data_IF_176790782032
#
_entry.id   IF_176790782032
#
_cell.length_a   1.000
_cell.length_b   1.000
_cell.length_c   1.000
_cell.angle_alpha   90.00
_cell.angle_beta   90.00
_cell.angle_gamma   90.00
#
_symmetry.space_group_name_H-M   'P 1'
#
loop_
_entity.id
_entity.type
_entity.pdbx_description
1 polymer ?
#
# COMPACT_ATOMS: atom_id res chain seq x y z
N UNK A 1 4.37 -11.92 18.18
CA UNK A 1 4.70 -10.65 17.38
C UNK A 1 3.91 -9.69 18.41
N UNK A 2 2.73 -9.75 19.18
CA UNK A 2 2.33 -8.72 19.98
C UNK A 2 3.14 -7.65 20.73
N UNK A 3 4.19 -8.55 21.23
CA UNK A 3 5.68 -7.35 22.07
C UNK A 3 6.20 -6.78 20.63
N UNK A 4 6.32 -7.10 19.71
CA UNK A 4 6.66 -6.43 18.50
C UNK A 4 5.83 -5.54 17.90
N UNK A 5 4.61 -5.76 18.07
CA UNK A 5 3.19 -4.61 17.51
C UNK A 5 3.63 -3.83 18.42
N UNK A 6 3.57 -3.54 19.78
CA UNK A 6 3.73 -3.01 20.94
C UNK A 6 4.31 -2.00 20.63
N UNK A 7 6.08 -2.68 20.51
CA UNK A 7 6.97 -1.67 20.08
C UNK A 7 6.96 -0.89 19.52
N UNK A 8 6.82 -1.34 17.83
CA UNK A 8 6.54 -0.63 16.70
C UNK A 8 5.35 0.64 16.42
N UNK A 9 4.78 0.46 17.38
CA UNK A 9 3.54 1.34 17.65
C UNK A 9 3.83 2.25 18.75
N UNK A 10 5.01 2.08 19.52
CA UNK A 10 5.04 3.07 20.78
C UNK A 10 5.22 4.17 20.73
N UNK A 11 4.03 5.49 20.66
CA UNK A 11 4.10 6.73 21.00
C UNK A 11 2.93 6.93 19.89
N UNK A 12 2.64 5.90 18.92
CA UNK A 12 1.05 6.12 18.43
C UNK A 12 0.08 6.24 19.25
N UNK A 13 -1.17 7.62 19.20
CA UNK A 13 -1.94 7.74 19.87
C UNK A 13 -3.50 7.53 19.52
N UNK A 14 -3.24 6.81 18.33
CA UNK A 14 -4.64 6.40 17.78
C UNK A 14 -4.69 4.80 17.20
N UNK A 15 -5.68 4.79 17.07
CA UNK A 15 -5.55 3.01 16.16
C UNK A 15 -5.43 3.91 14.92
N UNK A 16 -5.68 4.17 14.58
CA UNK A 16 -5.71 4.45 12.50
C UNK A 16 -4.00 4.43 12.75
N UNK A 17 -3.34 5.65 13.34
CA UNK A 17 -1.88 6.34 13.61
C UNK A 17 -1.10 4.61 13.31
N UNK A 18 -1.74 3.65 14.20
CA UNK A 18 -0.69 2.55 14.84
C UNK A 18 -1.09 1.21 13.80
N UNK A 19 -2.03 1.59 13.20
CA UNK A 19 -2.19 0.17 11.98
C UNK A 19 -1.63 1.01 10.50
N UNK A 20 -1.63 2.28 10.45
CA UNK A 20 -0.86 2.75 9.06
C UNK A 20 0.84 2.37 9.28
N UNK A 21 1.25 2.82 10.95
CA UNK A 21 2.44 2.58 11.27
C UNK A 21 3.03 0.79 10.54
N UNK A 22 1.90 -0.53 11.04
CA UNK A 22 2.07 -1.46 11.37
C UNK A 22 1.90 -1.98 9.94
N UNK A 23 1.45 -1.15 8.77
CA UNK A 23 1.02 -1.32 7.28
C UNK A 23 2.25 -1.09 6.44
N UNK A 24 3.02 0.23 6.83
CA UNK A 24 4.17 0.76 6.47
C UNK A 24 5.07 -0.16 6.65
N UNK A 25 5.37 -0.60 7.78
CA UNK A 25 6.42 -1.44 8.26
C UNK A 25 6.73 -2.52 6.99
N UNK A 26 5.37 -3.36 6.98
CA UNK A 26 5.22 -4.52 6.08
C UNK A 26 5.46 -4.17 4.80
N UNK A 27 5.00 -3.19 4.46
CA UNK A 27 5.36 -2.18 2.92
C UNK A 27 6.36 -2.14 2.76
N UNK A 28 7.12 -1.19 3.44
CA UNK A 28 8.59 -1.17 3.16
C UNK A 28 9.82 -1.04 3.50
N UNK A 29 9.84 -1.63 4.92
CA UNK A 29 10.88 -2.77 5.25
C UNK A 29 10.79 -4.02 5.49
N UNK A 30 10.01 -4.63 5.01
CA UNK A 30 10.10 -6.40 4.48
C UNK A 30 9.92 -6.33 2.58
N UNK A 31 11.26 -6.80 2.41
CA UNK A 31 11.09 -6.84 0.88
C UNK A 31 10.19 -8.07 0.21
N UNK A 32 9.93 -7.75 -0.55
CA UNK A 32 9.06 -8.66 -1.43
C UNK A 32 9.90 -9.33 -2.37
N UNK A 33 9.47 -10.35 -2.38
CA UNK A 33 10.44 -12.11 -2.49
C UNK A 33 9.66 -13.38 -2.94
N UNK A 34 8.85 -13.14 -4.09
CA UNK A 34 8.21 -14.69 -4.57
C UNK A 34 9.15 -16.11 -4.53
N UNK A 35 9.54 -16.52 -3.97
CA UNK A 35 10.19 -18.14 -3.86
C UNK A 35 8.52 -19.10 -4.27
N UNK A 36 8.15 -19.42 -4.66
CA UNK A 36 6.83 -19.85 -5.45
C UNK A 36 7.40 -21.28 -5.44
N UNK A 37 8.59 -22.11 -4.86
CA UNK A 37 8.91 -23.55 -5.12
C UNK A 37 8.45 -24.37 -3.80
N UNK A 38 7.57 -25.69 -4.43
CA UNK A 38 7.03 -26.65 -3.28
C UNK A 38 5.83 -26.23 -2.60
N UNK A 39 5.86 -26.65 -1.27
CA UNK A 39 5.32 -26.20 -0.31
C UNK A 39 4.72 -25.02 0.21
N UNK A 40 5.98 -23.77 -0.30
CA UNK A 40 5.73 -22.72 -0.16
C UNK A 40 5.50 -21.86 -1.42
N UNK A 41 4.96 -22.47 -2.28
CA UNK A 41 3.79 -21.92 -3.56
C UNK A 41 2.58 -21.42 -2.52
N UNK A 42 2.43 -22.42 -1.92
CA UNK A 42 0.80 -22.03 -1.57
C UNK A 42 0.80 -22.01 0.23
N UNK A 43 1.63 -22.43 1.08
CA UNK A 43 1.77 -21.98 2.18
C UNK A 43 2.55 -21.43 2.94
N UNK A 44 2.23 -19.94 3.48
CA UNK A 44 3.06 -18.72 3.66
C UNK A 44 4.29 -19.32 4.60
N UNK A 45 5.18 -18.51 4.89
CA UNK A 45 6.66 -18.76 6.21
C UNK A 45 6.14 -18.32 7.57
N UNK A 46 6.40 -18.84 8.43
CA UNK A 46 5.65 -17.97 9.78
C UNK A 46 5.98 -16.77 9.67
N UNK A 47 5.07 -15.99 10.40
CA UNK A 47 5.24 -14.34 10.61
C UNK A 47 6.29 -13.98 11.21
N UNK A 48 7.04 -15.09 12.43
CA UNK A 48 8.62 -14.38 13.30
C UNK A 48 9.36 -14.88 12.16
N UNK A 49 9.46 -15.73 10.79
CA UNK A 49 11.17 -16.08 10.13
C UNK A 49 10.58 -14.69 9.39
N UNK A 50 9.46 -14.39 8.80
CA UNK A 50 9.55 -12.92 8.16
C UNK A 50 9.68 -12.04 8.78
N UNK A 51 9.50 -11.42 9.87
CA UNK A 51 9.70 -10.65 10.67
C UNK A 51 11.64 -10.56 10.75
N UNK A 52 11.98 -11.82 11.27
CA UNK A 52 13.12 -11.95 11.04
C UNK A 52 14.09 -11.35 10.02
N UNK A 53 13.66 -12.30 8.76
CA UNK A 53 14.52 -12.00 7.70
C UNK A 53 14.09 -10.85 6.54
N UNK A 54 13.08 -10.12 7.21
CA UNK A 54 12.61 -8.80 6.20
C UNK A 54 12.94 -9.08 4.83
N UNK A 55 12.18 -10.61 4.41
CA UNK A 55 11.72 -10.87 3.07
C UNK A 55 10.17 -11.68 3.09
N UNK A 56 9.70 -11.33 2.26
CA UNK A 56 8.46 -13.01 2.42
C UNK A 56 7.49 -12.16 0.57
N UNK A 57 6.95 -12.89 0.28
CA UNK A 57 5.90 -13.06 -0.74
C UNK A 57 4.74 -12.27 0.19
N UNK A 58 3.52 -12.06 -1.44
CA UNK A 58 2.03 -11.62 -1.12
C UNK A 58 1.55 -12.31 0.64
N UNK A 59 1.63 -13.29 0.41
CA UNK A 59 1.08 -14.74 1.43
C UNK A 59 1.71 -14.31 2.71
N UNK A 60 2.95 -14.43 2.74
CA UNK A 60 3.88 -14.30 4.14
C UNK A 60 3.74 -12.61 4.42
N UNK A 61 3.74 -11.51 3.48
CA UNK A 61 3.58 -10.05 3.96
C UNK A 61 2.37 -10.05 4.61
N UNK A 62 1.31 -10.96 4.15
CA UNK A 62 -0.02 -10.80 4.73
C UNK A 62 -0.13 -11.19 5.98
N UNK A 63 0.12 -12.37 5.97
CA UNK A 63 0.11 -13.00 7.44
C UNK A 63 1.05 -12.32 8.67
N UNK A 64 1.98 -11.88 7.95
CA UNK A 64 2.84 -10.72 9.24
C UNK A 64 2.00 -9.78 9.60
N UNK A 65 1.44 -8.84 8.58
CA UNK A 65 0.52 -7.98 8.74
C UNK A 65 -0.80 -8.06 9.78
N UNK A 66 -1.19 -9.15 9.58
CA UNK A 66 -2.42 -9.87 10.51
C UNK A 66 -1.88 -10.03 11.88
N UNK A 67 -0.72 -10.91 11.72
CA UNK A 67 0.01 -10.93 13.13
C UNK A 67 0.25 -10.07 14.09
N UNK A 68 0.33 -8.66 13.29
CA UNK A 68 0.71 -7.52 13.95
C UNK A 68 -0.24 -6.81 14.23
N UNK A 69 -1.44 -6.46 13.51
CA UNK A 69 -3.08 -5.57 13.65
C UNK A 69 -3.55 -6.53 14.69
N UNK A 70 -3.50 -7.90 14.86
CA UNK A 70 -3.74 -8.22 16.07
C UNK A 70 -3.09 -8.56 17.33
N UNK A 71 -2.00 -8.24 17.47
CA UNK A 71 -1.23 -7.48 18.56
C UNK A 71 -1.30 -6.75 18.91
N UNK A 72 -2.23 -5.19 18.41
CA UNK A 72 -2.70 -4.42 18.73
C UNK A 72 -4.05 -4.69 19.09
N UNK A 73 -4.75 -5.40 19.04
CA UNK A 73 -6.67 -5.60 18.95
C UNK A 73 -7.58 -5.26 18.11
N UNK A 74 -6.94 -5.12 16.89
CA UNK A 74 -7.47 -5.04 15.77
C UNK A 74 -7.84 -6.49 14.53
N UNK A 75 -8.82 -6.78 14.62
CA UNK A 75 -9.27 -7.53 14.11
C UNK A 75 -9.22 -8.08 12.46
N UNK A 76 -8.54 -8.67 11.80
CA UNK A 76 -7.73 -8.67 10.76
C UNK A 76 -7.78 -10.38 10.01
N UNK A 77 -7.96 -10.83 8.76
CA UNK A 77 -8.06 -12.28 8.37
C UNK A 77 -7.01 -11.62 7.03
N UNK A 78 -6.18 -12.63 6.51
CA UNK A 78 -5.95 -12.83 4.98
C UNK A 78 -6.92 -12.72 3.89
N UNK A 79 -6.82 -12.24 2.71
CA UNK A 79 -8.26 -12.24 1.68
C UNK A 79 -7.32 -12.48 0.48
N UNK A 80 -7.57 -13.61 -0.40
CA UNK A 80 -7.35 -13.84 -1.66
C UNK A 80 -7.80 -13.20 -2.50
N UNK A 81 -7.32 -12.60 -4.01
CA UNK A 81 -7.86 -11.76 -4.71
C UNK A 81 -7.21 -11.89 -6.11
N UNK A 82 -7.62 -11.51 -6.60
CA UNK A 82 -7.07 -12.35 -8.07
C UNK A 82 -6.96 -10.34 -9.12
N UNK A 83 -5.48 -10.48 -9.34
CA UNK A 83 -4.76 -8.85 -10.02
C UNK A 83 -5.39 -8.91 -11.54
N UNK A 84 -5.47 -10.12 -12.21
CA UNK A 84 -5.56 -9.83 -13.26
C UNK A 84 -7.44 -9.92 -14.15
N UNK A 85 -8.50 -10.24 -12.94
CA UNK A 85 -10.08 -10.57 -13.25
C UNK A 85 -9.82 -11.58 -13.77
N UNK A 86 -9.04 -13.40 -13.68
CA UNK A 86 -9.64 -14.20 -14.00
C UNK A 86 -10.31 -15.16 -13.30
N UNK A 87 -10.27 -16.44 -13.45
CA UNK A 87 -11.32 -17.26 -12.43
C UNK A 87 -10.22 -18.05 -11.21
N UNK A 88 -9.29 -17.55 -11.22
CA UNK A 88 -8.42 -18.28 -9.92
C UNK A 88 -7.31 -16.96 -9.05
N UNK A 89 -7.31 -17.22 -8.09
CA UNK A 89 -6.94 -16.28 -7.08
C UNK A 89 -5.47 -16.12 -7.36
N UNK A 90 -4.78 -14.91 -7.67
CA UNK A 90 -3.35 -15.28 -7.53
C UNK A 90 -2.37 -14.18 -6.69
N UNK A 91 -3.10 -13.69 -5.73
CA UNK A 91 -2.53 -12.53 -4.66
C UNK A 91 -3.60 -12.64 -3.62
N UNK A 92 -2.33 -12.23 -2.65
CA UNK A 92 -2.81 -11.98 -1.34
C UNK A 92 -3.00 -10.57 -0.25
N UNK A 93 -4.33 -10.40 0.06
CA UNK A 93 -3.76 -8.86 0.84
C UNK A 93 -4.41 -9.18 2.24
N UNK A 94 -4.96 -7.77 2.83
CA UNK A 94 -5.32 -7.67 4.37
C UNK A 94 -6.77 -7.29 4.26
N UNK A 95 -7.49 -8.02 5.06
CA UNK A 95 -8.70 -7.41 5.16
C UNK A 95 -8.83 -6.88 6.80
N UNK A 96 -9.88 -5.77 6.91
CA UNK A 96 -9.47 -5.49 8.68
C UNK A 96 -10.61 -5.02 9.03
N UNK A 97 -10.97 -4.98 10.63
CA UNK A 97 -12.23 -3.89 11.14
C UNK A 97 -11.62 -2.75 11.67
N UNK A 98 -12.47 -1.78 11.08
CA UNK A 98 -12.51 -0.19 11.89
C UNK A 98 -13.73 0.39 12.07
N UNK A 99 -13.41 0.91 12.70
CA UNK A 99 -14.80 2.04 13.50
C UNK A 99 -15.96 1.08 12.74
N UNK A 100 -16.45 -0.05 12.93
CA UNK A 100 -17.49 -1.00 12.34
C UNK A 100 -17.50 -0.71 11.10
N UNK A 101 -16.80 -0.63 10.22
CA UNK A 101 -16.22 -1.20 8.70
C UNK A 101 -15.63 -2.12 8.48
N UNK A 102 -15.51 -1.95 7.04
CA UNK A 102 -14.55 -2.78 6.79
C UNK A 102 -13.41 -2.15 5.69
N UNK A 103 -12.18 -1.86 6.03
CA UNK A 103 -11.00 -1.57 5.62
C UNK A 103 -9.72 -2.64 4.82
N UNK A 104 -9.10 -2.58 3.64
CA UNK A 104 -8.36 -3.25 3.29
C UNK A 104 -6.49 -2.86 2.81
N UNK A 105 -5.65 -3.46 3.21
CA UNK A 105 -4.22 -3.40 2.65
C UNK A 105 -3.96 -4.20 1.90
N UNK A 106 -3.03 -3.93 0.80
CA UNK A 106 -2.01 -4.31 0.25
C UNK A 106 -0.73 -4.38 0.46
N UNK A 107 -0.19 -5.12 1.25
CA UNK A 107 0.76 -5.24 1.85
C UNK A 107 2.74 -5.40 1.56
N UNK A 108 1.85 -5.87 -0.43
CA UNK A 108 3.04 -5.56 -1.46
C UNK A 108 3.57 -4.41 -2.08
N UNK A 109 2.44 -3.17 -1.63
CA UNK A 109 2.75 -2.05 -2.33
C UNK A 109 3.29 -1.21 -1.44
N UNK A 110 4.69 -0.83 -1.74
CA UNK A 110 5.27 -0.04 -1.21
C UNK A 110 5.46 2.14 -1.74
N UNK A 111 5.44 3.15 -1.03
CA UNK A 111 5.64 3.73 -1.14
C UNK A 111 4.31 4.70 -1.28
N UNK A 112 3.57 4.16 -0.29
CA UNK A 112 1.87 4.40 0.17
C UNK A 112 1.91 5.60 0.52
N UNK A 113 0.56 6.22 0.54
CA UNK A 113 0.39 8.12 1.17
C UNK A 113 0.37 8.09 2.95
N UNK A 114 -0.65 9.06 3.31
CA UNK A 114 -0.22 9.22 4.92
C UNK A 114 -0.87 8.45 5.69
N UNK A 115 -2.34 7.96 5.61
CA UNK A 115 -2.85 7.17 6.43
C UNK A 115 -3.38 6.16 6.44
N UNK A 116 -3.55 5.03 6.68
CA UNK A 116 -4.35 3.63 5.84
C UNK A 116 -5.20 3.47 5.32
N UNK A 117 -6.28 4.74 5.99
CA UNK A 117 -7.56 5.13 4.82
C UNK A 117 -7.58 5.55 3.45
N UNK A 118 -6.33 6.40 3.48
CA UNK A 118 -5.97 7.16 1.96
C UNK A 118 -4.99 6.07 1.15
N UNK A 119 -4.32 5.24 1.61
CA UNK A 119 -4.06 4.59 1.05
C UNK A 119 -4.55 4.23 -0.03
N UNK A 120 -3.99 3.92 -1.09
CA UNK A 120 -4.49 3.61 -2.24
C UNK A 120 -4.97 1.98 -2.92
N UNK A 121 -5.73 1.72 -3.09
CA UNK A 121 -5.97 -0.16 -2.83
C UNK A 121 -6.84 -0.73 -4.45
N UNK A 122 -5.66 -1.36 -5.19
CA UNK A 122 -6.11 -1.81 -6.17
C UNK A 122 -7.49 -2.14 -6.52
N UNK A 123 -8.03 -2.00 -7.79
CA UNK A 123 -9.48 -2.74 -7.94
C UNK A 123 -9.17 -4.24 -8.40
N UNK A 124 -9.32 -5.01 -7.35
CA UNK A 124 -9.51 -6.40 -7.12
C UNK A 124 -10.81 -6.97 -8.02
N UNK A 125 -11.88 -6.48 -7.69
CA UNK A 125 -13.53 -6.45 -7.58
C UNK A 125 -13.77 -7.25 -6.66
N UNK A 126 -13.39 -8.60 -6.35
CA UNK A 126 -13.88 -9.57 -5.16
C UNK A 126 -12.48 -10.74 -4.69
N UNK A 127 -12.80 -10.84 -3.34
CA UNK A 127 -12.14 -11.72 -2.88
C UNK A 127 -12.84 -12.45 -1.71
N UNK A 128 -11.79 -13.48 -1.31
CA UNK A 128 -12.35 -14.68 -0.88
C UNK A 128 -11.52 -14.45 0.75
N UNK A 129 -12.32 -13.82 1.98
CA UNK A 129 -11.66 -13.51 3.32
C UNK A 129 -11.49 -15.14 4.05
N UNK A 130 -9.95 -15.10 4.20
CA UNK A 130 -9.67 -16.69 4.53
C UNK A 130 -10.15 -16.68 6.66
N UNK A 131 -11.15 -16.90 6.74
CA UNK A 131 -11.74 -17.46 8.22
C UNK A 131 -12.71 -18.26 8.38
N UNK A 132 -12.47 -18.53 9.54
CA UNK A 132 -13.40 -19.76 9.96
C UNK A 132 -15.17 -19.56 9.68
N UNK A 133 -15.46 -20.42 8.70
CA UNK A 133 -17.08 -19.87 8.23
C UNK A 133 -17.72 -19.39 7.18
N UNK A 134 -16.40 -18.53 6.13
CA UNK A 134 -16.38 -17.68 5.00
C UNK A 134 -17.17 -19.19 4.36
N UNK A 135 -18.46 -18.16 3.25
CA UNK A 135 -18.90 -19.07 2.22
C UNK A 135 -18.94 -18.59 1.17
N UNK A 136 -18.70 -17.30 0.77
CA UNK A 136 -18.84 -16.19 0.04
C UNK A 136 -17.92 -15.56 -0.59
N UNK A 137 -18.08 -15.13 -1.52
CA UNK A 137 -16.76 -13.79 -1.55
C UNK A 137 -17.49 -12.79 -1.41
N UNK A 138 -16.42 -11.96 -1.12
CA UNK A 138 -16.60 -10.22 -0.71
C UNK A 138 -16.48 -9.87 -1.76
N UNK A 139 -17.06 -8.53 -1.89
CA UNK A 139 -17.53 -7.55 -3.11
C UNK A 139 -16.27 -6.18 -2.25
N UNK A 140 -15.22 -5.84 -2.80
CA UNK A 140 -14.19 -5.17 -2.43
C UNK A 140 -14.60 -3.71 -3.24
N UNK A 141 -14.74 -2.92 -1.85
CA UNK A 141 -15.30 -1.48 -2.57
C UNK A 141 -14.00 -0.65 -2.87
N UNK A 142 -13.33 0.14 -3.96
CA UNK A 142 -12.55 1.02 -4.00
C UNK A 142 -12.61 2.23 -3.18
N UNK A 143 -11.84 2.39 -1.92
CA UNK A 143 -11.92 3.13 -1.38
C UNK A 143 -11.17 4.57 -1.24
N UNK A 144 -10.63 5.07 -2.28
CA UNK A 144 -9.75 5.97 -2.65
C UNK A 144 -10.07 6.73 -4.12
N UNK A 145 -9.87 8.08 -4.23
CA UNK A 145 -9.77 8.31 -6.18
C UNK A 145 -8.71 9.07 -6.29
N UNK A 146 -8.27 9.43 -7.45
CA UNK A 146 -6.90 10.40 -7.48
C UNK A 146 -7.43 11.76 -7.87
N UNK A 147 -6.61 12.79 -7.70
CA UNK A 147 -6.75 14.10 -8.40
C UNK A 147 -5.42 14.43 -8.54
N UNK A 148 -5.38 14.99 -9.57
CA UNK A 148 -4.53 16.24 -10.33
C UNK A 148 -4.68 17.32 -10.51
N UNK A 149 -4.18 17.97 -10.12
CA UNK A 149 -4.26 19.36 -10.15
C UNK A 149 -2.60 20.11 -11.18
N UNK A 150 -2.92 20.71 -11.96
CA UNK A 150 -1.73 21.25 -12.53
C UNK A 150 -2.25 22.81 -12.56
N UNK A 151 -1.20 23.95 -12.27
CA UNK A 151 -1.09 25.42 -12.37
C UNK A 151 0.17 25.75 -13.42
N UNK A 152 -0.15 26.35 -14.51
CA UNK A 152 0.05 27.14 -15.02
C UNK A 152 1.09 28.47 -14.91
N UNK A 153 1.73 28.98 -14.51
CA UNK A 153 2.00 30.68 -14.95
C UNK A 153 3.13 31.22 -15.85
N UNK A 154 2.30 31.55 -16.77
CA UNK A 154 3.30 32.23 -18.39
C UNK A 154 3.61 33.72 -17.16
N UNK A 155 4.80 34.18 -17.31
CA UNK A 155 5.74 35.64 -17.05
C UNK A 155 5.97 35.64 -19.07
N UNK A 156 5.45 36.64 -18.97
CA UNK A 156 6.22 37.44 -20.48
C UNK A 156 6.46 38.61 -20.12
N UNK A 157 7.77 38.58 -21.06
CA UNK A 157 8.48 39.71 -20.96
C UNK A 157 7.65 41.10 -21.79
N UNK A 158 7.94 42.38 -21.22
CA UNK A 158 7.22 43.63 -21.96
C UNK A 158 8.43 44.38 -22.82
N UNK A 159 9.49 43.92 -22.54
CA UNK A 159 10.92 44.33 -23.00
C UNK A 159 11.39 43.63 -24.57
N UNK A 160 10.76 42.94 -24.92
CA UNK A 160 11.35 41.77 -25.81
C UNK A 160 12.31 41.13 -25.99
N UNK A 161 12.98 40.74 -27.04
CA UNK A 161 13.80 39.01 -26.85
C UNK A 161 15.21 38.90 -26.40
N UNK A 162 14.91 40.33 -25.65
CA UNK A 162 16.36 40.01 -24.39
C UNK A 162 16.07 39.62 -23.12
N UNK A 163 15.00 39.33 -22.74
CA UNK A 163 13.92 38.80 -21.50
C UNK A 163 13.49 37.60 -21.54
N UNK A 164 13.70 36.47 -21.16
CA UNK A 164 13.13 35.01 -21.32
C UNK A 164 11.88 35.24 -21.04
N UNK A 165 10.90 34.72 -21.69
CA UNK A 165 9.29 34.35 -20.93
C UNK A 165 9.42 33.06 -20.14
N UNK A 166 8.87 33.25 -18.90
CA UNK A 166 9.01 32.64 -17.78
C UNK A 166 7.72 31.27 -17.75
N UNK A 167 8.34 30.13 -17.83
CA UNK A 167 6.83 29.40 -17.70
C UNK A 167 7.05 28.22 -15.84
N UNK A 168 6.28 28.83 -15.54
CA UNK A 168 6.11 27.96 -14.42
C UNK A 168 5.03 27.25 -13.68
N UNK A 169 5.42 25.61 -13.71
CA UNK A 169 4.29 24.72 -13.84
C UNK A 169 4.59 23.86 -12.29
N UNK A 170 3.18 24.00 -11.73
CA UNK A 170 2.79 23.23 -10.49
C UNK A 170 2.14 21.75 -10.47
N UNK A 171 2.27 20.56 -10.37
CA UNK A 171 1.54 19.69 -10.27
C UNK A 171 1.47 19.21 -8.98
N UNK A 172 0.03 19.34 -8.24
CA UNK A 172 -0.48 18.77 -6.93
C UNK A 172 -1.44 16.79 -7.20
N UNK A 173 -0.65 15.73 -6.62
CA UNK A 173 -1.37 14.74 -6.65
C UNK A 173 -1.79 14.63 -5.80
N UNK A 174 -3.20 13.92 -5.19
CA UNK A 174 -3.72 13.22 -3.93
C UNK A 174 -4.45 11.83 -4.61
N UNK A 175 -4.50 10.96 -3.47
CA UNK A 175 -4.85 9.81 -3.21
C UNK A 175 -3.75 8.50 -4.21
N UNK A 176 -4.64 8.15 -5.06
CA UNK A 176 -3.63 7.06 -5.83
C UNK A 176 -3.09 7.72 -6.57
N UNK A 177 -3.18 8.67 -7.15
CA UNK A 177 -1.93 9.40 -8.51
C UNK A 177 -0.95 9.89 -7.36
N UNK A 178 -1.11 10.40 -6.26
CA UNK A 178 -0.17 10.60 -5.32
C UNK A 178 0.57 9.42 -4.65
N UNK A 179 0.22 8.19 -4.37
CA UNK A 179 0.82 7.25 -4.63
C UNK A 179 1.75 6.50 -5.89
N UNK A 180 0.92 6.67 -6.85
CA UNK A 180 1.51 6.13 -8.24
C UNK A 180 3.16 7.56 -8.33
N UNK A 181 2.84 8.79 -7.82
CA UNK A 181 4.09 9.48 -8.29
C UNK A 181 5.02 9.16 -7.07
N UNK A 182 5.01 9.19 -5.81
CA UNK A 182 5.79 8.71 -4.84
C UNK A 182 6.23 7.50 -5.31
N UNK A 183 5.83 6.51 -5.55
CA UNK A 183 6.40 5.11 -6.75
C UNK A 183 7.33 5.70 -7.61
N UNK A 184 7.23 6.32 -8.20
CA UNK A 184 7.66 7.13 -9.86
C UNK A 184 8.68 7.48 -9.31
N UNK A 185 8.75 8.45 -8.12
CA UNK A 185 10.14 9.23 -7.74
C UNK A 185 11.29 8.35 -7.16
N UNK A 186 10.47 7.44 -6.01
CA UNK A 186 11.15 6.22 -5.24
C UNK A 186 12.21 5.32 -6.64
N UNK A 187 11.56 4.99 -7.84
CA UNK A 187 12.10 3.83 -8.59
C UNK A 187 12.60 4.20 -9.41
N UNK A 188 12.74 5.90 -10.01
CA UNK A 188 13.79 6.52 -10.83
C UNK A 188 14.64 7.41 -10.15
N UNK A 189 15.84 7.80 -11.12
CA UNK A 189 17.11 8.61 -11.05
C UNK A 189 16.51 9.72 -10.99
N UNK A 190 16.86 11.05 -10.48
CA UNK A 190 16.70 12.03 -11.16
C UNK A 190 17.19 12.90 -12.44
N UNK A 191 18.06 12.05 -13.07
CA UNK A 191 18.05 12.82 -14.21
C UNK A 191 16.95 11.76 -15.34
N UNK A 192 16.29 10.76 -14.69
CA UNK A 192 15.28 10.67 -15.73
C UNK A 192 14.08 11.13 -15.26
N UNK A 193 13.89 11.77 -14.27
CA UNK A 193 12.55 12.59 -13.77
C UNK A 193 12.67 14.20 -14.56
N UNK A 194 14.32 14.56 -14.35
CA UNK A 194 14.31 15.70 -15.17
C UNK A 194 14.03 15.49 -16.70
N UNK A 195 14.17 14.60 -17.55
CA UNK A 195 13.93 14.20 -18.34
C UNK A 195 12.24 14.47 -18.94
N UNK A 196 11.68 13.73 -18.42
CA UNK A 196 10.22 13.67 -18.04
C UNK A 196 9.69 14.70 -17.95
N UNK A 197 9.98 15.80 -17.05
CA UNK A 197 9.58 17.08 -16.96
C UNK A 197 10.41 18.44 -17.38
#
# INVERSE_FOLDING_TARGET
LQSVALELTSGDESIAAKITRLSRFVQDDVRYLGFENGINAFKPHSSVEVYESRYGDCKDKSLLLVGLLKGIGVDAAPMLVNTNLRASFNHCVVVLAYEGDTAFVDPTISNMGNQFLEMSFPTYGKGLIIAKGTKNLYTIKQLNEGKVEISEKFTVSETGASDPTKLEVTTSFEGIEADNMRSYFAGNSIDVITKDY
#
